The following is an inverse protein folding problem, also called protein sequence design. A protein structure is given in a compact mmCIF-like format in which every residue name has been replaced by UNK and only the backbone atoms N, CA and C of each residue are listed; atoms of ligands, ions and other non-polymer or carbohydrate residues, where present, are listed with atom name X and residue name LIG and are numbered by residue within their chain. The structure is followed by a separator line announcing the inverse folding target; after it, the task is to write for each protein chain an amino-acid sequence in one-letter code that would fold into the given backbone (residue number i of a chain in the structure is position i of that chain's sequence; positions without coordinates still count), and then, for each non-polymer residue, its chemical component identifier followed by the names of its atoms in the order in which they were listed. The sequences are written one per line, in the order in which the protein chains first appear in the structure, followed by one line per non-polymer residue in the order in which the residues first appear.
data_IF_203528989445
#
_entry.id   IF_203528989445
#
_cell.length_a   1.000
_cell.length_b   1.000
_cell.length_c   1.000
_cell.angle_alpha   90.00
_cell.angle_beta   90.00
_cell.angle_gamma   90.00
#
_symmetry.space_group_name_H-M   'P 1'
#
loop_
_entity.id
_entity.type
_entity.pdbx_description
1 polymer ?
#
# COMPACT_ATOMS: atom_id res chain seq x y z
N UNK A 1 -7.45 3.59 -0.55
CA UNK A 1 -6.18 4.76 -0.61
C UNK A 1 -6.75 5.92 -1.25
N UNK A 2 -6.52 6.95 -0.88
CA UNK A 2 -6.51 7.97 -1.73
C UNK A 2 -5.50 9.24 -1.74
N UNK A 3 -5.57 9.66 -3.23
CA UNK A 3 -3.89 10.63 -3.88
C UNK A 3 -4.73 11.94 -3.34
N UNK A 4 -3.49 12.27 -2.42
CA UNK A 4 -3.74 13.95 -1.33
C UNK A 4 -3.62 15.03 -2.76
N UNK A 5 -2.97 14.95 -4.12
CA UNK A 5 -3.25 15.58 -4.74
C UNK A 5 -4.51 15.79 -5.76
N UNK A 6 -5.17 14.85 -6.03
CA UNK A 6 -6.21 14.54 -6.96
C UNK A 6 -7.76 14.46 -6.35
N UNK A 7 -7.45 13.99 -4.96
CA UNK A 7 -8.22 13.44 -4.07
C UNK A 7 -9.48 12.50 -4.34
N UNK A 8 -9.04 11.80 -5.57
CA UNK A 8 -9.45 10.55 -6.12
C UNK A 8 -8.89 8.85 -4.99
N UNK A 9 -9.55 7.83 -5.52
CA UNK A 9 -9.55 7.01 -4.90
C UNK A 9 -8.08 6.23 -5.89
N UNK A 10 -7.22 5.77 -5.41
CA UNK A 10 -6.22 5.02 -5.99
C UNK A 10 -6.63 3.41 -6.25
N UNK A 11 -6.04 3.18 -7.39
CA UNK A 11 -6.53 1.87 -8.20
C UNK A 11 -5.28 1.05 -7.07
N UNK A 12 -5.42 -0.20 -6.67
CA UNK A 12 -4.47 -1.45 -6.46
C UNK A 12 -3.98 -2.29 -8.05
N UNK A 13 -2.62 -1.90 -7.74
CA UNK A 13 -2.11 -2.89 -9.08
C UNK A 13 -1.73 -4.04 -8.85
N UNK A 14 -2.75 -4.94 -8.41
CA UNK A 14 -3.04 -6.45 -8.47
C UNK A 14 -2.37 -6.90 -9.31
N UNK A 15 -1.10 -8.07 -8.82
CA UNK A 15 0.47 -8.47 -9.67
C UNK A 15 1.51 -8.45 -9.48
N UNK A 16 2.21 -7.65 -8.64
CA UNK A 16 2.85 -7.63 -7.65
C UNK A 16 3.24 -7.44 -6.25
N UNK A 17 3.18 -9.00 -5.58
CA UNK A 17 2.67 -9.31 -4.42
C UNK A 17 4.35 -9.61 -4.14
N UNK A 18 5.06 -9.28 -4.43
CA UNK A 18 6.70 -9.03 -4.11
C UNK A 18 6.55 -8.67 -2.76
N UNK A 19 7.40 -9.76 -1.77
CA UNK A 19 7.15 -9.13 -0.20
C UNK A 19 5.65 -8.67 0.44
N UNK A 20 4.99 -9.16 0.27
CA UNK A 20 3.32 -9.28 0.30
C UNK A 20 3.12 -7.09 0.65
N UNK A 21 3.69 -7.01 -0.05
CA UNK A 21 3.55 -5.00 -0.10
C UNK A 21 2.36 -5.06 -1.24
N UNK A 22 1.87 -4.28 -1.01
CA UNK A 22 -0.03 -3.75 -2.13
C UNK A 22 0.58 -2.63 -2.61
N UNK A 23 0.60 -1.89 -3.79
CA UNK A 23 0.66 -0.61 -4.65
C UNK A 23 -0.39 -0.38 -5.26
N UNK A 24 -0.49 0.79 -4.76
CA UNK A 24 -1.43 1.49 -5.32
C UNK A 24 -0.82 2.88 -6.29
N UNK A 25 -1.55 2.87 -7.28
CA UNK A 25 -1.36 4.31 -8.56
C UNK A 25 -2.74 4.96 -8.26
N UNK A 26 -2.73 6.26 -8.87
CA UNK A 26 -3.48 7.46 -8.87
C UNK A 26 -4.27 7.18 -10.16
N UNK A 27 -5.14 7.60 -10.73
CA UNK A 27 -5.29 7.33 -12.13
C UNK A 27 -5.02 8.18 -13.23
N UNK A 28 -5.26 9.66 -12.12
CA UNK A 28 -5.01 10.95 -12.97
C UNK A 28 -3.55 11.25 -12.62
N UNK A 29 -2.78 11.59 -11.96
CA UNK A 29 -1.48 12.09 -11.69
C UNK A 29 -0.70 10.92 -11.58
N UNK A 30 -0.81 9.52 -12.24
CA UNK A 30 0.31 8.25 -11.87
C UNK A 30 0.74 8.14 -10.51
N UNK A 31 0.42 8.69 -9.48
CA UNK A 31 1.35 8.90 -8.08
C UNK A 31 1.11 7.48 -7.75
N UNK A 32 2.47 6.84 -7.45
CA UNK A 32 2.51 5.70 -6.75
C UNK A 32 2.32 5.87 -5.51
N UNK A 33 2.29 4.61 -4.17
CA UNK A 33 1.97 4.67 -3.33
C UNK A 33 2.22 3.12 -3.08
N UNK A 34 3.11 2.71 -1.90
CA UNK A 34 3.14 1.80 -1.41
C UNK A 34 2.61 1.31 0.04
N UNK A 35 1.89 0.41 0.20
CA UNK A 35 1.56 -0.01 1.37
C UNK A 35 1.98 -1.32 2.21
N UNK A 36 2.96 -1.45 2.92
CA UNK A 36 3.71 -2.14 3.88
C UNK A 36 2.58 -2.85 4.01
N UNK A 37 2.34 -4.23 4.03
CA UNK A 37 1.59 -5.68 4.93
C UNK A 37 1.37 -5.07 6.44
N UNK A 38 0.82 -4.44 7.15
CA UNK A 38 1.13 -4.58 8.42
C UNK A 38 1.81 -5.63 9.34
N UNK A 39 3.04 -6.04 9.63
CA UNK A 39 3.55 -7.13 10.48
C UNK A 39 2.74 -7.03 11.23
N UNK A 40 1.77 -8.09 11.69
CA UNK A 40 1.09 -8.93 12.64
C UNK A 40 2.51 -8.88 13.53
N UNK A 41 2.15 -7.78 14.72
CA UNK A 41 2.95 -7.30 15.71
C UNK A 41 3.66 -8.80 16.29
N UNK A 42 4.99 -8.40 16.09
CA UNK A 42 5.86 -9.43 16.45
C UNK A 42 4.82 -9.85 18.33
N UNK A 43 4.81 -11.21 18.39
CA UNK A 43 4.56 -11.57 19.53
C UNK A 43 5.33 -11.20 20.78
N UNK A 44 4.99 -10.52 21.94
CA UNK A 44 6.09 -9.88 23.16
C UNK A 44 6.76 -10.96 23.19
N UNK A 45 8.22 -10.62 23.07
CA UNK A 45 9.34 -11.81 23.48
C UNK A 45 8.84 -12.04 25.15
N UNK A 46 8.48 -13.09 25.75
CA UNK A 46 8.27 -13.85 26.55
C UNK A 46 10.02 -14.27 27.02
N UNK A 47 10.34 -12.92 27.87
CA UNK A 47 11.56 -13.35 28.47
C UNK A 47 11.67 -14.57 29.66
#
# INVERSE_FOLDING_TARGET
MTCKKCRVAMLELKGHLYHGNRKWKCPKCNRVRMQAPRKAKSPPRME
#
